data_IF_092180799235
#
_entry.id   IF_092180799235
#
_cell.length_a   1.000
_cell.length_b   1.000
_cell.length_c   1.000
_cell.angle_alpha   90.00
_cell.angle_beta   90.00
_cell.angle_gamma   90.00
#
_symmetry.space_group_name_H-M   'P 1'
#
loop_
_entity.id
_entity.type
_entity.pdbx_description
1 polymer ?
#
# COMPACT_ATOMS: atom_id res chain seq x y z
N UNK A 1 -20.94 -8.29 -0.74
CA UNK A 1 -20.64 -6.82 -0.22
C UNK A 1 -21.16 -6.05 -1.18
N UNK A 2 -22.55 -5.16 -0.85
CA UNK A 2 -23.26 -4.43 -1.65
C UNK A 2 -22.18 -3.15 -1.40
N UNK A 3 -21.83 -2.61 -3.02
CA UNK A 3 -21.50 -1.14 -2.97
C UNK A 3 -22.37 -0.59 -3.23
N UNK A 4 -22.22 0.96 -2.27
CA UNK A 4 -22.37 2.11 -1.75
C UNK A 4 -22.64 3.21 -2.71
N UNK A 5 -23.44 3.82 -3.51
CA UNK A 5 -23.26 4.83 -4.40
C UNK A 5 -22.12 6.05 -3.47
N UNK A 6 -21.47 6.96 -3.88
CA UNK A 6 -20.97 7.77 -3.55
C UNK A 6 -22.03 8.87 -3.77
N UNK A 7 -23.07 8.91 -3.13
CA UNK A 7 -24.18 10.05 -2.83
C UNK A 7 -23.37 10.99 -1.90
N UNK A 8 -23.21 12.27 -2.47
CA UNK A 8 -22.79 13.11 -1.17
C UNK A 8 -24.01 13.63 -0.44
N UNK A 9 -23.87 13.50 0.96
CA UNK A 9 -24.92 14.13 1.75
C UNK A 9 -25.26 15.55 1.06
N UNK A 10 -25.87 15.62 -0.08
CA UNK A 10 -27.11 16.48 -0.05
C UNK A 10 -27.64 17.49 1.21
N UNK A 11 -27.03 18.49 1.72
CA UNK A 11 -27.17 19.53 2.15
C UNK A 11 -28.60 19.56 1.81
N UNK A 12 -30.10 19.75 2.61
CA UNK A 12 -31.59 19.76 2.05
C UNK A 12 -31.31 21.40 2.22
N UNK A 13 -31.19 21.44 0.83
CA UNK A 13 -31.66 23.35 0.34
C UNK A 13 -33.19 23.16 0.49
N UNK A 14 -34.00 23.28 1.32
CA UNK A 14 -35.36 23.14 0.79
C UNK A 14 -36.24 24.49 -0.68
N UNK A 15 -35.72 23.99 -1.49
CA UNK A 15 -36.66 24.78 -2.65
C UNK A 15 -37.93 24.17 -2.99
N UNK A 16 -38.69 25.66 -2.32
CA UNK A 16 -39.79 25.72 -2.53
C UNK A 16 -40.80 25.06 -4.13
N UNK A 17 -41.52 24.12 -4.29
CA UNK A 17 -41.98 23.62 -5.53
C UNK A 17 -42.67 24.79 -6.21
N UNK A 18 -42.92 24.60 -7.72
CA UNK A 18 -43.61 24.57 -8.47
C UNK A 18 -43.67 24.01 -9.46
N UNK A 19 -45.29 23.97 -9.67
CA UNK A 19 -45.60 22.38 -10.35
C UNK A 19 -45.64 22.66 -11.55
N UNK A 20 -44.73 22.35 -12.74
CA UNK A 20 -44.77 21.52 -13.79
C UNK A 20 -44.52 20.20 -14.04
N UNK A 21 -45.05 19.15 -14.85
CA UNK A 21 -44.89 17.41 -15.27
C UNK A 21 -43.18 17.46 -15.89
N UNK A 22 -43.10 15.68 -15.24
CA UNK A 22 -41.80 14.97 -15.26
C UNK A 22 -41.70 15.08 -16.69
N UNK A 23 -40.55 15.13 -17.51
CA UNK A 23 -39.93 14.62 -18.13
C UNK A 23 -39.02 13.65 -17.74
N UNK A 24 -38.87 12.88 -18.86
CA UNK A 24 -38.21 11.86 -18.35
C UNK A 24 -36.53 11.66 -18.60
N UNK A 25 -36.10 12.62 -17.72
CA UNK A 25 -34.55 12.50 -17.92
C UNK A 25 -33.87 11.10 -17.30
N UNK A 26 -32.93 10.68 -18.07
CA UNK A 26 -32.27 9.64 -17.66
C UNK A 26 -30.86 10.06 -17.39
N UNK A 27 -30.71 10.27 -16.25
CA UNK A 27 -30.03 10.70 -15.05
C UNK A 27 -29.00 9.54 -15.14
N UNK A 28 -28.04 9.86 -16.13
CA UNK A 28 -26.70 9.28 -15.85
C UNK A 28 -26.43 10.50 -15.01
N UNK A 29 -26.41 10.39 -13.26
CA UNK A 29 -25.88 10.64 -12.43
C UNK A 29 -25.16 9.96 -12.35
N UNK A 30 -23.89 10.55 -12.62
CA UNK A 30 -23.09 10.16 -12.14
C UNK A 30 -22.63 11.44 -11.11
N UNK A 31 -22.89 10.72 -9.76
CA UNK A 31 -22.72 11.76 -9.05
C UNK A 31 -21.64 11.79 -8.80
N UNK A 32 -21.36 13.60 -8.63
CA UNK A 32 -20.26 14.33 -8.84
C UNK A 32 -18.83 13.81 -7.72
N UNK A 33 -18.07 13.10 -8.14
CA UNK A 33 -17.05 12.31 -6.65
C UNK A 33 -16.16 13.78 -5.86
N UNK A 34 -16.62 14.76 -6.70
CA UNK A 34 -16.15 15.89 -5.92
C UNK A 34 -17.08 16.54 -4.66
N UNK A 35 -18.11 15.96 -4.62
CA UNK A 35 -18.77 16.24 -3.39
C UNK A 35 -18.71 14.76 -2.19
N UNK A 36 -18.03 14.17 -2.33
CA UNK A 36 -17.61 12.83 -1.30
C UNK A 36 -16.72 13.38 -0.50
N UNK A 37 -17.09 13.51 0.93
CA UNK A 37 -15.97 13.71 2.10
C UNK A 37 -15.11 12.67 2.31
N UNK A 38 -13.75 12.69 2.02
CA UNK A 38 -13.34 11.61 3.04
C UNK A 38 -13.45 11.83 4.12
N UNK A 39 -13.32 10.46 4.65
CA UNK A 39 -13.43 9.93 6.15
C UNK A 39 -13.33 8.71 6.86
N UNK A 40 -13.29 8.59 8.28
CA UNK A 40 -13.39 7.78 9.21
C UNK A 40 -14.36 7.26 9.42
N UNK A 41 -14.67 5.47 9.25
CA UNK A 41 -16.02 4.89 9.31
C UNK A 41 -15.50 3.63 10.13
N UNK A 42 -15.37 3.87 11.49
CA UNK A 42 -15.35 2.73 12.22
C UNK A 42 -14.01 1.99 12.08
N UNK A 43 -13.07 3.50 11.94
CA UNK A 43 -11.59 3.28 11.96
C UNK A 43 -10.95 2.93 10.91
N UNK A 44 -11.49 3.12 9.41
CA UNK A 44 -11.35 2.73 8.32
C UNK A 44 -11.63 3.94 7.22
N UNK A 45 -10.31 4.25 6.76
CA UNK A 45 -10.46 5.50 5.35
C UNK A 45 -11.65 4.67 4.64
N UNK A 46 -12.31 6.01 4.73
CA UNK A 46 -13.68 6.06 3.23
C UNK A 46 -13.40 7.12 2.50
N UNK A 47 -12.95 6.32 1.19
CA UNK A 47 -12.83 6.93 0.06
C UNK A 47 -14.08 7.31 -1.52
N UNK A 48 -13.89 7.84 -2.52
CA UNK A 48 -14.89 7.84 -3.26
C UNK A 48 -14.30 6.94 -4.47
N UNK A 49 -14.23 5.88 -5.13
CA UNK A 49 -13.33 5.36 -6.36
C UNK A 49 -14.60 5.05 -7.63
N UNK A 50 -14.46 5.39 -8.68
CA UNK A 50 -15.29 5.20 -9.67
C UNK A 50 -16.77 5.73 -9.08
N UNK A 51 -17.07 6.64 -8.64
CA UNK A 51 -19.03 6.54 -8.38
C UNK A 51 -19.02 5.47 -7.17
N UNK A 52 -18.49 4.71 -6.24
CA UNK A 52 -18.61 3.74 -5.50
C UNK A 52 -17.47 4.08 -4.00
N UNK A 53 -18.19 3.86 -2.99
CA UNK A 53 -17.64 3.96 -1.72
C UNK A 53 -16.75 2.84 -1.47
N UNK A 54 -15.43 3.02 -1.45
CA UNK A 54 -14.69 2.00 -0.82
C UNK A 54 -13.70 2.07 0.68
N UNK A 55 -13.61 1.26 1.21
CA UNK A 55 -13.34 1.38 2.64
C UNK A 55 -11.60 0.72 2.59
N UNK A 56 -11.05 1.40 3.28
CA UNK A 56 -10.01 0.41 3.28
C UNK A 56 -9.44 -0.41 4.59
N UNK A 57 -8.22 -0.85 4.82
CA UNK A 57 -8.11 -1.88 6.12
C UNK A 57 -8.56 -0.63 7.72
N UNK A 58 -9.14 -1.55 8.52
CA UNK A 58 -9.25 -0.79 9.99
C UNK A 58 -7.76 -0.55 10.35
N UNK A 59 -7.24 1.12 10.47
CA UNK A 59 -6.25 1.22 11.40
C UNK A 59 -5.74 0.64 12.41
N UNK A 60 -6.55 0.11 13.41
CA UNK A 60 -6.27 -0.14 14.27
C UNK A 60 -5.87 -1.79 14.64
N UNK A 61 -5.84 -2.52 14.00
CA UNK A 61 -5.81 -3.81 13.18
C UNK A 61 -4.48 -3.76 12.62
N UNK A 62 -3.71 -2.81 12.07
CA UNK A 62 -2.20 -2.50 12.02
C UNK A 62 -1.83 -1.53 13.23
N UNK A 63 -2.51 -1.26 14.36
CA UNK A 63 -1.87 -0.20 15.14
C UNK A 63 -1.64 0.89 15.04
N UNK A 64 -1.99 1.64 14.00
CA UNK A 64 -2.50 3.01 13.16
C UNK A 64 -3.86 3.09 13.82
N UNK A 65 -3.91 4.78 13.69
CA UNK A 65 -4.84 6.10 13.65
C UNK A 65 -5.32 6.32 12.30
N UNK A 66 -6.79 6.38 12.39
CA UNK A 66 -7.74 6.72 11.08
C UNK A 66 -7.27 8.33 11.27
N UNK A 67 -7.24 9.26 10.25
CA UNK A 67 -7.46 10.75 10.47
C UNK A 67 -7.38 11.12 9.12
N UNK A 68 -7.42 12.38 9.13
CA UNK A 68 -7.00 13.74 8.27
C UNK A 68 -5.72 13.38 8.22
N UNK A 69 -5.00 14.01 6.51
CA UNK A 69 -3.58 14.23 6.71
C UNK A 69 -3.47 15.94 6.84
N UNK A 70 -2.12 15.83 6.92
CA UNK A 70 -1.70 17.21 7.64
C UNK A 70 -2.08 17.99 6.48
N UNK A 71 -3.04 18.33 5.59
CA UNK A 71 -3.36 18.98 5.02
C UNK A 71 -5.06 19.13 5.39
N UNK A 72 -5.79 18.33 5.78
CA UNK A 72 -7.17 17.60 5.73
C UNK A 72 -7.63 17.33 4.05
N UNK A 73 -7.23 17.23 3.37
CA UNK A 73 -7.26 16.66 2.17
C UNK A 73 -7.59 14.94 2.08
N UNK A 74 -6.84 14.66 2.82
CA UNK A 74 -6.95 13.02 2.54
C UNK A 74 -7.04 12.02 4.24
N UNK A 75 -7.89 11.24 3.77
CA UNK A 75 -8.27 10.26 5.03
C UNK A 75 -7.38 9.00 5.01
N UNK A 76 -6.60 9.00 5.98
CA UNK A 76 -6.11 7.54 5.59
C UNK A 76 -5.32 7.57 7.33
N UNK A 77 -4.64 5.92 7.44
CA UNK A 77 -3.80 5.36 8.36
C UNK A 77 -2.39 6.09 8.79
N UNK A 78 -2.09 6.39 10.18
CA UNK A 78 -1.12 7.40 10.70
C UNK A 78 -0.79 6.84 12.10
N UNK A 79 0.52 7.20 11.94
CA UNK A 79 1.44 6.53 13.18
C UNK A 79 0.42 7.21 14.41
N UNK A 80 0.75 6.34 15.79
CA UNK A 80 0.13 7.30 17.03
C UNK A 80 0.90 8.30 17.55
N UNK A 81 2.52 7.92 17.10
CA UNK A 81 3.65 9.08 17.66
C UNK A 81 3.48 10.43 17.43
N UNK A 82 4.94 10.95 17.95
CA UNK A 82 5.28 12.38 17.28
C UNK A 82 5.35 12.71 15.99
N UNK A 83 5.34 14.10 15.44
CA UNK A 83 5.25 13.81 13.60
C UNK A 83 6.53 13.79 13.39
N UNK A 84 6.96 13.15 12.29
CA UNK A 84 7.91 12.94 11.51
C UNK A 84 8.00 13.34 10.01
N UNK A 85 8.90 13.66 9.14
CA UNK A 85 9.53 13.95 7.99
C UNK A 85 10.19 12.93 7.39
N UNK A 86 10.02 12.33 6.21
CA UNK A 86 10.89 11.74 5.05
C UNK A 86 10.55 12.45 4.11
N UNK A 87 11.33 12.25 2.67
CA UNK A 87 11.62 12.82 1.80
C UNK A 87 10.63 12.29 0.93
N UNK A 88 10.00 11.06 1.52
CA UNK A 88 9.52 9.59 0.42
C UNK A 88 8.09 9.50 1.24
N UNK A 89 7.91 10.00 2.07
CA UNK A 89 6.47 8.84 2.80
C UNK A 89 5.23 9.65 2.17
N UNK A 90 4.42 9.24 0.86
CA UNK A 90 3.38 9.55 0.55
C UNK A 90 2.43 8.86 1.38
N UNK A 91 1.16 9.12 1.43
CA UNK A 91 0.07 8.89 2.24
C UNK A 91 0.11 7.14 2.40
N UNK A 92 -0.52 6.61 3.47
CA UNK A 92 -0.57 5.60 3.81
C UNK A 92 0.80 4.40 3.12
N UNK A 93 2.50 4.66 3.31
CA UNK A 93 3.34 4.48 3.18
C UNK A 93 4.01 4.70 4.40
N UNK A 94 4.80 3.52 4.54
CA UNK A 94 5.38 2.99 5.81
C UNK A 94 7.04 3.22 5.67
N UNK A 95 7.54 4.30 5.72
CA UNK A 95 9.29 4.46 5.14
C UNK A 95 9.61 4.49 6.77
N UNK A 96 11.12 3.57 6.74
CA UNK A 96 11.11 3.16 8.04
C UNK A 96 12.56 4.41 8.64
N UNK A 97 12.48 4.71 9.48
CA UNK A 97 13.78 5.99 10.26
C UNK A 97 14.98 5.42 11.05
N UNK A 98 14.20 4.05 11.43
CA UNK A 98 15.15 3.43 12.51
C UNK A 98 15.41 2.50 12.90
N UNK A 99 16.30 1.49 13.74
CA UNK A 99 15.95 0.33 14.23
C UNK A 99 16.56 0.47 15.42
N UNK A 100 15.82 0.08 16.71
CA UNK A 100 15.95 0.01 18.12
C UNK A 100 16.00 -1.53 19.03
N UNK A 101 16.80 -2.26 18.76
CA UNK A 101 16.91 -3.86 18.52
C UNK A 101 15.98 -4.33 17.79
N UNK A 102 14.98 -5.09 18.19
CA UNK A 102 13.99 -5.77 17.43
C UNK A 102 12.85 -4.81 17.13
N UNK A 103 12.66 -3.87 17.27
CA UNK A 103 11.75 -2.88 17.03
C UNK A 103 11.89 -1.86 15.75
N UNK A 104 11.39 -1.55 14.74
CA UNK A 104 11.62 -0.99 13.39
C UNK A 104 10.32 0.54 14.25
N UNK A 105 10.90 1.85 13.89
CA UNK A 105 10.54 3.31 14.14
C UNK A 105 10.30 3.18 12.73
N UNK A 106 9.32 3.65 12.54
CA UNK A 106 8.60 3.95 11.01
C UNK A 106 7.96 5.54 10.74
N UNK A 107 8.23 6.20 9.70
CA UNK A 107 7.35 7.09 9.56
C UNK A 107 5.74 6.87 9.04
N UNK A 108 4.85 7.07 9.17
CA UNK A 108 3.62 6.76 8.71
C UNK A 108 2.34 7.72 8.53
N UNK A 109 2.33 8.50 7.45
CA UNK A 109 1.47 9.99 7.23
C UNK A 109 2.13 10.95 7.88
N UNK A 110 3.64 11.03 8.14
CA UNK A 110 4.31 12.28 8.79
C UNK A 110 3.82 11.98 10.22
N UNK A 111 3.42 10.72 10.99
CA UNK A 111 3.53 10.08 12.35
C UNK A 111 4.38 9.32 12.56
N UNK A 112 5.21 8.92 13.41
CA UNK A 112 5.86 7.98 13.77
C UNK A 112 5.09 6.62 13.98
N UNK A 113 5.72 5.44 14.06
CA UNK A 113 4.80 4.34 14.61
C UNK A 113 6.01 3.63 14.74
N UNK A 114 6.07 1.93 15.59
CA UNK A 114 6.97 1.87 16.41
C UNK A 114 6.78 0.04 15.78
N UNK A 115 7.01 -0.84 15.40
CA UNK A 115 6.74 -1.94 14.99
C UNK A 115 7.52 -3.16 15.08
N UNK A 116 7.07 -3.85 16.07
CA UNK A 116 8.13 -5.28 16.51
C UNK A 116 7.73 -6.54 15.27
N UNK A 117 9.23 -6.58 14.90
CA UNK A 117 9.57 -7.20 13.67
C UNK A 117 9.20 -8.43 13.63
N UNK A 118 9.06 -9.08 14.94
CA UNK A 118 8.60 -10.29 15.31
C UNK A 118 7.29 -10.55 14.99
N UNK A 119 6.34 -9.43 15.17
CA UNK A 119 4.93 -9.39 14.93
C UNK A 119 4.28 -8.87 13.35
N UNK A 120 5.90 -8.92 12.51
CA UNK A 120 5.47 -8.59 10.89
C UNK A 120 5.63 -10.38 10.39
N UNK A 121 6.64 -10.87 10.78
CA UNK A 121 6.99 -12.28 10.72
C UNK A 121 7.84 -13.59 11.90
N UNK A 122 7.42 -14.69 11.65
CA UNK A 122 8.37 -15.25 12.44
C UNK A 122 9.98 -15.55 11.56
N UNK A 123 11.14 -14.79 12.72
CA UNK A 123 12.35 -14.70 12.56
C UNK A 123 12.68 -13.69 11.84
N UNK A 124 11.93 -12.68 11.74
CA UNK A 124 12.01 -10.99 11.16
C UNK A 124 12.71 -11.04 12.21
N UNK A 125 14.05 -9.75 12.06
CA UNK A 125 14.25 -8.66 12.98
C UNK A 125 14.42 -7.50 12.20
N UNK A 126 14.56 -6.05 13.06
CA UNK A 126 14.84 -4.53 12.33
C UNK A 126 16.14 -4.88 11.67
N UNK A 127 16.27 -4.51 10.68
CA UNK A 127 17.56 -4.66 9.51
C UNK A 127 18.01 -3.36 9.39
N UNK A 128 19.00 -3.08 8.93
CA UNK A 128 19.78 -1.77 8.42
C UNK A 128 20.40 -2.23 7.66
N UNK A 129 20.23 -1.32 6.52
CA UNK A 129 21.10 -1.35 4.99
C UNK A 129 21.54 -0.31 4.70
N UNK A 130 22.70 0.01 3.53
CA UNK A 130 23.28 1.11 3.12
C UNK A 130 22.09 0.87 1.49
N UNK A 131 21.34 2.38 1.56
CA UNK A 131 20.39 2.32 0.17
C UNK A 131 20.94 3.01 -0.64
N UNK A 132 20.36 3.22 -2.21
CA UNK A 132 21.15 4.16 -2.95
C UNK A 132 20.58 6.07 -2.27
N UNK A 133 20.28 6.07 -1.99
CA UNK A 133 20.16 7.68 -1.37
C UNK A 133 19.83 8.17 -0.17
N UNK A 134 19.60 6.96 1.18
CA UNK A 134 19.74 6.83 2.35
C UNK A 134 19.73 5.54 3.03
N UNK A 135 20.23 5.32 4.34
CA UNK A 135 19.97 4.20 4.80
C UNK A 135 18.78 3.88 4.85
N UNK A 136 18.61 2.79 4.47
CA UNK A 136 16.93 2.02 4.79
C UNK A 136 16.92 0.80 5.86
N UNK A 137 16.26 1.41 6.83
CA UNK A 137 15.75 0.65 8.07
C UNK A 137 14.19 -0.08 7.21
N UNK A 138 13.78 -1.53 7.99
CA UNK A 138 13.10 -2.45 7.62
C UNK A 138 12.79 -3.71 8.45
N UNK A 139 11.74 -3.98 8.69
CA UNK A 139 11.71 -5.84 9.18
C UNK A 139 12.40 -6.34 8.26
N UNK A 140 13.12 -7.73 8.52
CA UNK A 140 13.29 -8.70 7.39
C UNK A 140 14.08 -9.54 8.29
N UNK A 141 14.13 -10.69 7.20
CA UNK A 141 15.09 -11.98 8.39
C UNK A 141 16.54 -11.91 7.60
N UNK A 142 16.87 -10.79 6.68
CA UNK A 142 18.56 -10.53 6.73
C UNK A 142 19.03 -9.42 6.50
N UNK A 143 19.95 -8.53 6.21
CA UNK A 143 20.49 -7.39 5.42
C UNK A 143 21.33 -7.70 4.66
N UNK A 144 21.27 -8.44 3.51
CA UNK A 144 22.21 -8.84 2.38
C UNK A 144 21.34 -7.60 1.05
N UNK A 145 20.55 -7.37 1.25
CA UNK A 145 19.79 -6.47 0.13
C UNK A 145 18.83 -5.57 0.85
N UNK A 146 18.44 -4.41 0.07
CA UNK A 146 17.05 -3.56 0.35
C UNK A 146 16.07 -3.86 -0.40
N UNK A 147 14.75 -4.26 0.08
CA UNK A 147 13.12 -4.34 -0.34
C UNK A 147 12.95 -3.28 -1.05
N UNK A 148 13.09 -2.10 -0.67
CA UNK A 148 12.83 -0.95 -1.24
C UNK A 148 13.44 0.05 -2.14
N UNK A 149 14.96 -0.68 -2.48
CA UNK A 149 15.86 -0.39 -3.49
C UNK A 149 15.24 -0.85 -5.08
N UNK A 150 14.16 0.82 -5.81
CA UNK A 150 14.29 0.29 -7.18
C UNK A 150 14.94 -0.92 -7.94
N UNK A 151 16.64 -1.13 -7.38
CA UNK A 151 17.40 -2.07 -8.35
C UNK A 151 16.83 -3.55 -8.26
N UNK A 152 15.99 -3.51 -6.57
CA UNK A 152 15.71 -4.84 -6.30
C UNK A 152 14.11 -4.88 -6.41
N UNK A 153 13.18 -3.66 -7.13
CA UNK A 153 11.86 -3.65 -7.52
C UNK A 153 11.41 -4.91 -8.09
N UNK A 154 12.46 -5.06 -10.04
CA UNK A 154 12.16 -6.34 -10.58
C UNK A 154 12.74 -7.69 -10.10
N UNK A 155 12.89 -8.29 -10.31
CA UNK A 155 13.52 -9.86 -10.10
C UNK A 155 14.87 -10.07 -11.41
N UNK A 156 15.72 -10.49 -11.67
CA UNK A 156 16.46 -10.59 -11.93
C UNK A 156 17.11 -12.28 -12.39
N UNK A 157 17.76 -12.19 -13.25
CA UNK A 157 18.18 -13.70 -13.82
C UNK A 157 19.98 -13.95 -13.57
N UNK A 158 20.50 -14.76 -12.58
CA UNK A 158 21.83 -15.50 -12.76
C UNK A 158 21.53 -16.87 -13.16
N UNK A 159 22.24 -16.72 -14.60
CA UNK A 159 22.09 -17.81 -15.32
C UNK A 159 20.42 -18.33 -15.27
N UNK A 160 19.97 -19.75 -14.98
CA UNK A 160 18.83 -20.40 -14.77
C UNK A 160 18.02 -20.15 -13.54
N UNK A 161 18.66 -19.13 -12.94
CA UNK A 161 17.76 -18.94 -11.30
C UNK A 161 17.28 -17.65 -11.32
N UNK A 162 16.06 -17.18 -10.88
CA UNK A 162 15.53 -15.61 -10.49
C UNK A 162 15.89 -15.69 -9.31
N UNK A 163 16.06 -14.19 -9.33
CA UNK A 163 16.91 -13.66 -8.01
C UNK A 163 16.02 -12.70 -7.73
N UNK A 164 16.10 -12.39 -6.23
CA UNK A 164 15.35 -11.99 -5.63
C UNK A 164 15.54 -11.11 -4.36
N UNK A 165 15.23 -10.11 -3.91
CA UNK A 165 15.39 -9.91 -2.80
C UNK A 165 14.27 -10.07 -1.81
N UNK A 166 13.78 -11.01 -0.99
CA UNK A 166 12.95 -11.26 -0.32
C UNK A 166 13.30 -10.59 1.27
N UNK A 167 12.67 -9.96 1.74
CA UNK A 167 12.38 -9.64 3.27
C UNK A 167 14.07 -8.99 3.59
N UNK A 168 15.07 -8.54 2.89
CA UNK A 168 16.45 -8.19 2.82
C UNK A 168 17.43 -9.53 2.54
N UNK A 169 16.93 -10.64 2.46
CA UNK A 169 17.95 -11.81 2.03
C UNK A 169 18.04 -12.06 0.38
N UNK A 170 18.80 -12.18 -0.13
CA UNK A 170 18.97 -12.98 -1.82
C UNK A 170 18.52 -13.90 -1.75
N UNK A 171 17.51 -13.95 -2.31
CA UNK A 171 16.99 -15.77 -2.46
C UNK A 171 17.22 -16.14 -4.26
N UNK A 172 17.84 -17.30 -4.16
CA UNK A 172 17.80 -18.23 -5.90
C UNK A 172 17.03 -18.55 -5.99
N UNK A 173 16.00 -18.82 -7.04
CA UNK A 173 15.01 -19.77 -7.28
C UNK A 173 15.72 -20.77 -8.84
N UNK A 174 15.90 -21.64 -8.40
CA UNK A 174 16.49 -22.40 -9.60
C UNK A 174 14.91 -22.83 -10.86
N UNK A 175 15.04 -22.11 -11.62
CA UNK A 175 13.87 -22.33 -12.66
C UNK A 175 13.62 -23.63 -13.30
N UNK A 176 14.89 -23.95 -13.32
CA UNK A 176 15.28 -25.93 -13.55
C UNK A 176 14.33 -26.59 -13.09
N UNK A 177 14.80 -26.68 -11.41
CA UNK A 177 14.33 -27.41 -10.32
C UNK A 177 13.12 -27.06 -10.08
N UNK A 178 12.39 -26.21 -10.67
CA UNK A 178 11.00 -26.04 -10.75
C UNK A 178 9.99 -26.74 -11.91
N UNK A 179 10.99 -27.50 -12.88
CA UNK A 179 10.37 -27.98 -13.95
C UNK A 179 9.97 -27.05 -15.39
N UNK A 180 10.66 -25.66 -15.41
CA UNK A 180 10.39 -24.40 -16.11
C UNK A 180 11.99 -24.51 -17.14
N UNK A 181 12.27 -23.94 -18.19
CA UNK A 181 13.13 -24.31 -19.19
C UNK A 181 14.73 -23.25 -19.08
N UNK A 182 14.02 -22.20 -18.27
CA UNK A 182 14.99 -20.78 -17.88
C UNK A 182 14.35 -19.91 -17.08
N UNK A 183 15.80 -18.92 -16.92
CA UNK A 183 14.66 -17.75 -16.52
C UNK A 183 15.21 -16.99 -17.69
N UNK A 184 14.24 -15.64 -18.14
CA UNK A 184 14.25 -14.85 -19.13
C UNK A 184 14.82 -13.29 -18.46
N UNK A 185 16.33 -12.81 -18.62
CA UNK A 185 16.50 -11.71 -18.40
C UNK A 185 15.85 -10.71 -18.57
N UNK A 186 14.93 -10.61 -19.84
CA UNK A 186 13.90 -9.43 -19.85
C UNK A 186 13.25 -9.34 -19.26
N UNK A 187 12.61 -10.23 -18.26
CA UNK A 187 11.36 -10.45 -17.62
C UNK A 187 11.57 -10.83 -16.23
N UNK A 188 12.78 -11.12 -15.68
CA UNK A 188 13.17 -11.11 -14.68
C UNK A 188 12.57 -12.57 -13.72
N UNK A 189 11.92 -14.02 -14.84
CA UNK A 189 11.63 -14.67 -14.27
C UNK A 189 11.52 -15.76 -14.81
N UNK A 190 10.88 -17.14 -14.41
CA UNK A 190 11.18 -18.48 -14.77
C UNK A 190 9.88 -18.78 -16.02
N UNK A 191 10.47 -19.05 -17.32
CA UNK A 191 9.79 -19.50 -18.28
C UNK A 191 9.49 -20.55 -18.90
N UNK A 192 7.76 -21.12 -18.66
CA UNK A 192 7.61 -22.55 -19.31
C UNK A 192 8.24 -22.85 -20.32
N UNK A 193 8.59 -24.41 -20.48
CA UNK A 193 9.50 -24.82 -21.66
C UNK A 193 8.01 -24.50 -22.97
N UNK A 194 8.63 -25.12 -24.05
CA UNK A 194 7.87 -25.03 -24.99
C UNK A 194 6.79 -26.36 -24.57
N UNK A 195 5.73 -26.28 -24.92
CA UNK A 195 4.61 -27.37 -24.94
C UNK A 195 5.43 -28.59 -25.24
N UNK A 196 5.93 -29.39 -23.95
CA UNK A 196 5.13 -30.94 -24.11
C UNK A 196 3.48 -30.86 -24.07
N UNK A 197 3.41 -31.03 -25.24
CA UNK A 197 1.56 -31.81 -25.13
C UNK A 197 1.70 -32.98 -24.72
N UNK A 198 0.91 -32.77 -23.26
CA UNK A 198 0.51 -34.09 -22.98
C UNK A 198 -0.76 -34.88 -23.76
#
# INVERSE_FOLDING_TARGET
MARLPCTGTQQTYSVRASSRSPAKQSNSAWSDSSTFTMQCEGGRPMDCEDGHVVSGLRCADVGLECGPDAYGDYVSCFGAGAGCQTSHAGPGMLVGTGCAANTLTACVGERSHSIACSEVGAGFTCQTVPGAYDTAHFCGIAAECNPDDEAWADSTCDGNSVVVCNAGRIEKVDCLALGFTGCSPQYGRCVPGPYSEI
#
